data_IF_872499910782
#
_entry.id   IF_872499910782
#
_cell.length_a   1.000
_cell.length_b   1.000
_cell.length_c   1.000
_cell.angle_alpha   90.00
_cell.angle_beta   90.00
_cell.angle_gamma   90.00
#
_symmetry.space_group_name_H-M   'P 1'
#
loop_
_entity.id
_entity.type
_entity.pdbx_description
1 polymer ?
#
# COMPACT_ATOMS: atom_id res chain seq x y z
N UNK A 1 5.27 15.44 -1.98
CA UNK A 1 6.26 14.36 -2.54
C UNK A 1 7.24 13.56 -1.84
N UNK A 2 7.41 13.80 -0.73
CA UNK A 2 8.44 13.21 0.27
C UNK A 2 7.41 11.27 0.84
N UNK A 3 6.67 11.58 1.07
CA UNK A 3 5.53 10.23 0.77
C UNK A 3 5.49 9.43 0.05
N UNK A 4 5.54 9.68 -1.29
CA UNK A 4 5.35 8.64 -2.39
C UNK A 4 6.16 8.42 -2.77
N UNK A 5 8.16 9.55 -2.40
CA UNK A 5 9.33 8.74 -2.77
C UNK A 5 9.40 7.79 -1.56
N UNK A 6 9.05 7.11 -0.36
CA UNK A 6 9.37 6.19 0.42
C UNK A 6 8.39 4.99 0.07
N UNK A 7 7.20 5.49 -0.28
CA UNK A 7 6.21 3.83 -0.69
C UNK A 7 7.23 3.33 -2.08
N UNK A 8 7.45 4.32 -3.11
CA UNK A 8 7.98 3.55 -4.18
C UNK A 8 9.80 3.34 -3.83
N UNK A 9 10.10 3.39 -2.73
CA UNK A 9 11.77 2.70 -2.49
C UNK A 9 10.91 1.90 -1.81
N UNK A 10 9.98 1.43 -1.25
CA UNK A 10 9.41 -0.03 -0.52
C UNK A 10 9.02 -0.82 -1.99
N UNK A 11 8.25 -0.11 -2.64
CA UNK A 11 8.00 -1.08 -3.53
C UNK A 11 8.86 -1.74 -4.51
N UNK A 12 10.14 -0.56 -4.68
CA UNK A 12 11.13 -0.97 -5.71
C UNK A 12 12.29 -2.86 -4.87
N UNK A 13 11.86 -2.20 -3.52
CA UNK A 13 12.47 -3.08 -2.32
C UNK A 13 11.55 -4.57 -2.61
N UNK A 14 10.61 -4.86 -2.48
CA UNK A 14 9.79 -6.06 -2.53
C UNK A 14 9.51 -6.41 -4.32
N UNK A 15 10.10 -6.19 -4.94
CA UNK A 15 10.64 -6.26 -6.13
C UNK A 15 9.22 -6.14 -7.37
N UNK A 16 8.61 -4.61 -6.29
CA UNK A 16 7.05 -4.40 -7.49
C UNK A 16 7.29 -3.14 -8.75
N UNK A 17 8.29 -2.41 -7.98
CA UNK A 17 8.36 -1.13 -8.98
C UNK A 17 9.76 -1.05 -9.34
N UNK A 18 9.99 -0.81 -11.10
CA UNK A 18 11.41 0.22 -11.60
C UNK A 18 11.80 1.34 -11.15
N UNK A 19 12.76 1.57 -9.92
CA UNK A 19 13.45 2.96 -10.46
C UNK A 19 13.25 3.93 -11.92
N UNK A 20 13.08 4.98 -11.43
CA UNK A 20 13.23 5.76 -12.96
C UNK A 20 14.22 5.53 -13.28
N UNK A 21 15.49 6.03 -11.77
CA UNK A 21 17.41 6.10 -12.62
C UNK A 21 17.19 4.88 -13.54
N UNK A 22 16.95 3.84 -13.36
CA UNK A 22 17.47 2.94 -14.08
C UNK A 22 17.04 2.98 -15.26
N UNK A 23 17.77 3.71 -16.48
CA UNK A 23 17.31 3.52 -17.79
C UNK A 23 18.19 2.36 -18.79
N UNK A 24 19.36 2.10 -18.44
CA UNK A 24 20.00 1.09 -19.08
C UNK A 24 19.15 -0.09 -19.20
N UNK A 25 19.16 -0.71 -20.70
CA UNK A 25 18.36 -1.91 -20.78
C UNK A 25 19.06 -3.32 -19.97
N UNK A 26 20.27 -3.63 -19.13
CA UNK A 26 20.64 -4.51 -18.39
C UNK A 26 19.89 -4.49 -16.85
N UNK A 27 19.87 -3.11 -16.69
CA UNK A 27 19.51 -3.24 -15.18
C UNK A 27 17.96 -3.35 -15.03
N UNK A 28 17.21 -3.18 -16.21
CA UNK A 28 15.32 -3.38 -15.98
C UNK A 28 15.62 -5.13 -16.59
N UNK A 29 16.31 -5.70 -17.34
CA UNK A 29 16.43 -7.46 -17.31
C UNK A 29 16.82 -7.88 -15.70
N UNK A 30 17.42 -7.54 -15.16
CA UNK A 30 18.29 -7.75 -14.36
C UNK A 30 17.30 -7.57 -12.83
N UNK A 31 16.20 -6.46 -12.37
CA UNK A 31 15.25 -5.99 -11.89
C UNK A 31 13.98 -7.16 -12.47
N UNK A 32 13.76 -7.62 -13.60
CA UNK A 32 12.53 -8.09 -13.62
C UNK A 32 12.97 -9.85 -13.40
N UNK A 33 14.52 -10.34 -13.86
CA UNK A 33 14.41 -11.30 -12.94
C UNK A 33 14.10 -11.91 -11.84
N UNK A 34 14.57 -10.46 -10.70
CA UNK A 34 14.65 -10.38 -9.59
C UNK A 34 13.18 -10.40 -9.30
N UNK A 35 12.23 -9.54 -9.69
CA UNK A 35 10.64 -9.67 -9.12
C UNK A 35 9.84 -10.80 -9.53
N UNK A 36 10.53 -11.78 -10.64
CA UNK A 36 10.68 -13.20 -11.28
C UNK A 36 10.87 -13.78 -10.44
N UNK A 37 11.87 -14.06 -9.22
CA UNK A 37 12.61 -14.98 -8.30
C UNK A 37 11.85 -14.19 -7.13
N UNK A 38 11.61 -12.85 -6.62
CA UNK A 38 10.64 -13.02 -5.15
C UNK A 38 9.22 -13.37 -5.62
N UNK A 39 8.33 -13.13 -6.77
CA UNK A 39 7.34 -13.90 -6.75
C UNK A 39 7.35 -15.18 -7.07
N UNK A 40 8.53 -16.02 -7.80
CA UNK A 40 8.68 -17.27 -7.65
C UNK A 40 8.71 -17.76 -5.65
N UNK A 41 9.30 -17.17 -4.84
CA UNK A 41 10.12 -17.49 -3.80
C UNK A 41 8.18 -17.20 -3.23
N UNK A 42 7.55 -16.22 -3.11
CA UNK A 42 6.36 -16.15 -2.30
C UNK A 42 5.58 -17.22 -2.70
N UNK A 43 5.37 -17.83 -4.10
CA UNK A 43 4.47 -18.68 -4.39
C UNK A 43 4.85 -20.25 -3.71
N UNK A 44 5.98 -20.12 -4.01
CA UNK A 44 6.40 -21.36 -3.39
C UNK A 44 6.61 -21.73 -1.90
N UNK A 45 6.31 -20.87 -1.37
CA UNK A 45 6.31 -20.62 0.41
C UNK A 45 4.72 -21.09 0.82
N UNK A 46 4.29 -20.29 0.20
CA UNK A 46 2.59 -20.54 0.06
C UNK A 46 2.40 -22.13 -0.53
N UNK A 47 2.54 -22.45 -0.90
CA UNK A 47 2.46 -23.85 -1.69
C UNK A 47 3.23 -24.90 -0.39
N UNK A 48 4.34 -24.55 0.25
CA UNK A 48 4.62 -25.40 0.91
C UNK A 48 3.72 -25.52 2.45
N UNK A 49 3.40 -24.08 2.73
CA UNK A 49 2.09 -24.21 3.82
C UNK A 49 1.09 -24.59 3.92
N UNK A 50 0.43 -24.58 2.53
CA UNK A 50 -0.71 -25.44 2.09
C UNK A 50 -0.53 -26.82 1.95
N UNK A 51 0.68 -27.43 1.37
CA UNK A 51 1.14 -28.84 1.69
C UNK A 51 1.10 -29.68 3.16
N UNK A 52 1.98 -28.70 3.97
CA UNK A 52 1.88 -28.71 5.72
C UNK A 52 0.53 -29.11 6.43
N UNK A 53 -0.81 -27.97 5.82
CA UNK A 53 -1.62 -28.29 6.10
C UNK A 53 -2.61 -29.71 5.73
N UNK A 54 -2.24 -30.12 4.73
CA UNK A 54 -2.72 -30.92 3.82
C UNK A 54 -2.62 -32.63 4.69
N UNK A 55 -1.31 -32.36 4.28
CA UNK A 55 -0.06 -33.65 4.58
C UNK A 55 0.05 -33.68 6.65
N UNK A 56 -0.16 -32.98 7.42
CA UNK A 56 0.47 -33.02 8.58
C UNK A 56 -0.57 -32.86 9.20
N UNK A 57 -2.18 -32.56 9.43
CA UNK A 57 -3.08 -32.21 10.42
C UNK A 57 -3.61 -33.58 11.11
N UNK A 58 -3.14 -33.95 12.13
CA UNK A 58 -4.12 -34.67 13.01
C UNK A 58 -4.56 -34.37 13.74
N UNK A 59 -4.69 -33.34 14.03
CA UNK A 59 -5.11 -32.35 15.29
C UNK A 59 -5.48 -30.74 15.40
N UNK A 60 -6.64 -30.25 15.81
CA UNK A 60 -7.51 -29.38 15.35
C UNK A 60 -7.14 -28.16 16.01
N UNK A 61 -6.03 -28.18 16.96
CA UNK A 61 -5.19 -26.88 17.62
C UNK A 61 -4.19 -26.48 15.73
N UNK A 62 -3.57 -27.45 15.69
CA UNK A 62 -2.07 -27.75 14.66
C UNK A 62 -2.87 -26.99 13.64
N UNK A 63 -4.02 -27.65 13.20
CA UNK A 63 -4.73 -27.68 12.36
C UNK A 63 -5.05 -25.74 11.94
N UNK A 64 -5.75 -25.21 12.74
CA UNK A 64 -6.08 -24.18 13.05
C UNK A 64 -5.19 -22.74 13.04
N UNK A 65 -3.93 -23.18 13.57
CA UNK A 65 -2.66 -22.55 13.68
C UNK A 65 -2.15 -22.66 11.95
N UNK A 66 -1.90 -23.70 11.33
CA UNK A 66 -1.37 -23.71 9.85
C UNK A 66 -2.31 -22.90 8.93
N UNK A 67 -3.77 -23.21 9.44
CA UNK A 67 -5.28 -22.68 8.22
C UNK A 67 -5.35 -21.05 8.64
N UNK A 68 -4.66 -20.16 9.69
CA UNK A 68 -4.44 -19.13 9.50
C UNK A 68 -3.38 -18.31 9.06
N UNK A 69 -2.30 -18.76 8.87
CA UNK A 69 -1.06 -18.91 8.40
C UNK A 69 -1.25 -18.80 6.65
N UNK A 70 -1.68 -19.55 6.16
CA UNK A 70 -2.05 -20.00 4.99
C UNK A 70 -2.89 -18.78 4.06
N UNK A 71 -4.12 -18.67 5.27
CA UNK A 71 -5.21 -17.33 5.02
C UNK A 71 -4.04 -16.53 4.55
N UNK A 72 -3.76 -15.61 5.51
CA UNK A 72 -2.45 -14.96 5.08
C UNK A 72 -1.46 -14.52 4.15
N UNK A 73 -0.69 -15.56 4.10
CA UNK A 73 -0.26 -15.98 3.18
C UNK A 73 -0.54 -15.52 1.35
N UNK A 74 -1.67 -16.19 1.49
CA UNK A 74 -3.00 -16.20 0.25
C UNK A 74 -3.28 -14.99 0.03
N UNK A 75 -3.47 -13.65 1.04
CA UNK A 75 -3.68 -12.15 0.84
C UNK A 75 -2.75 -11.48 0.67
N UNK A 76 -1.28 -12.07 1.18
CA UNK A 76 0.20 -11.69 0.73
C UNK A 76 0.58 -11.75 -0.83
N UNK A 77 0.26 -13.24 -1.34
CA UNK A 77 -0.15 -13.26 -2.94
C UNK A 77 -0.94 -12.56 -3.54
N UNK A 78 -1.86 -12.40 -3.13
CA UNK A 78 -3.15 -11.58 -4.19
C UNK A 78 -2.67 -9.89 -4.11
N UNK A 79 -2.20 -9.67 -3.02
CA UNK A 79 -1.52 -8.08 -2.81
C UNK A 79 -0.57 -7.99 -4.17
N UNK A 80 0.55 -8.94 -3.66
CA UNK A 80 1.99 -8.85 -5.31
C UNK A 80 1.59 -9.14 -6.22
N UNK A 81 0.82 -9.80 -7.20
CA UNK A 81 -0.07 -10.19 -8.07
C UNK A 81 -1.12 -8.60 -8.81
N UNK A 82 -1.84 -8.13 -7.62
CA UNK A 82 -2.80 -7.12 -7.84
C UNK A 82 -2.00 -5.86 -7.99
N UNK A 83 -0.55 -5.67 -7.46
CA UNK A 83 0.22 -4.45 -8.06
C UNK A 83 0.97 -4.79 -8.85
N UNK A 84 1.28 -6.07 -9.83
CA UNK A 84 1.93 -6.25 -10.59
C UNK A 84 1.14 -6.25 -11.89
N UNK A 85 -0.12 -6.62 -11.80
CA UNK A 85 -1.59 -6.05 -12.88
C UNK A 85 -1.41 -4.90 -13.27
N UNK A 86 -1.92 -4.24 -11.82
CA UNK A 86 -1.89 -2.66 -12.33
C UNK A 86 -0.62 -1.74 -11.83
N UNK A 87 0.76 -2.47 -12.57
CA UNK A 87 1.87 -1.35 -12.53
C UNK A 87 1.87 -0.45 -13.69
N UNK A 88 1.13 -0.69 -14.90
CA UNK A 88 1.63 0.19 -15.79
C UNK A 88 0.14 1.59 -15.23
N UNK A 89 -0.44 0.91 -14.99
CA UNK A 89 -1.80 2.05 -14.36
C UNK A 89 -1.05 2.82 -12.97
N UNK A 90 -0.64 2.37 -12.35
CA UNK A 90 0.27 3.27 -11.42
C UNK A 90 0.95 4.10 -12.06
N UNK A 91 2.29 3.70 -13.12
CA UNK A 91 3.29 4.42 -13.15
C UNK A 91 2.85 5.72 -14.13
N UNK A 92 1.46 5.19 -15.05
CA UNK A 92 0.75 6.11 -15.87
C UNK A 92 0.31 7.49 -14.58
N UNK A 93 -0.24 6.68 -13.58
CA UNK A 93 -0.52 8.12 -12.74
C UNK A 93 0.83 8.79 -12.26
N UNK A 94 1.73 8.04 -11.45
CA UNK A 94 2.90 8.69 -11.09
C UNK A 94 3.70 9.56 -12.33
N UNK A 95 3.40 9.14 -13.11
CA UNK A 95 4.12 10.09 -14.25
C UNK A 95 3.41 11.50 -14.58
N UNK A 96 1.87 10.93 -14.98
CA UNK A 96 0.73 12.67 -14.60
C UNK A 96 1.43 13.58 -12.93
N UNK A 97 1.34 12.80 -11.72
CA UNK A 97 1.74 13.44 -10.54
C UNK A 97 3.09 14.11 -10.84
N UNK A 98 3.99 13.31 -11.34
CA UNK A 98 5.72 14.27 -11.37
C UNK A 98 5.59 15.41 -12.91
N UNK A 99 4.56 15.16 -14.04
CA UNK A 99 4.66 16.32 -14.57
C UNK A 99 3.86 17.33 -14.10
N UNK A 100 5.04 18.42 -13.90
CA UNK A 100 5.25 19.76 -13.18
C UNK A 100 4.21 20.63 -14.29
N UNK A 101 3.28 21.03 -14.03
CA UNK A 101 1.95 21.76 -14.36
C UNK A 101 2.83 23.34 -15.61
N UNK A 102 3.08 23.30 -16.36
CA UNK A 102 3.69 24.37 -17.49
C UNK A 102 5.01 24.92 -16.73
N UNK A 103 5.29 25.28 -18.21
CA UNK A 103 6.96 26.17 -17.66
C UNK A 103 6.08 27.97 -17.74
N UNK A 104 6.33 28.52 -16.64
CA UNK A 104 6.59 30.06 -16.27
C UNK A 104 6.43 31.04 -17.52
N UNK A 105 6.21 31.91 -17.81
CA UNK A 105 6.29 32.64 -19.32
C UNK A 105 6.33 34.35 -18.18
N UNK A 106 5.88 34.46 -17.24
CA UNK A 106 5.67 36.13 -16.85
C UNK A 106 5.99 35.69 -15.22
N UNK A 107 6.43 36.62 -14.92
CA UNK A 107 6.54 37.02 -13.14
C UNK A 107 5.56 36.86 -12.49
N UNK A 108 4.49 37.66 -13.02
CA UNK A 108 2.76 37.90 -11.80
C UNK A 108 2.63 35.98 -12.39
N UNK A 109 2.36 35.15 -13.49
CA UNK A 109 2.30 33.97 -13.11
C UNK A 109 2.68 33.23 -11.98
N UNK A 110 4.21 33.74 -11.70
CA UNK A 110 5.10 32.60 -11.32
C UNK A 110 4.73 33.03 -9.50
N UNK A 111 3.96 34.20 -8.94
CA UNK A 111 3.40 34.23 -8.11
C UNK A 111 2.14 33.74 -7.82
N UNK A 112 1.22 33.59 -8.68
CA UNK A 112 0.02 33.04 -8.55
C UNK A 112 0.40 31.48 -8.81
N UNK A 113 0.82 30.84 -9.32
CA UNK A 113 1.37 30.15 -9.36
C UNK A 113 1.69 29.20 -8.15
N UNK A 114 2.68 30.25 -7.28
CA UNK A 114 3.45 29.58 -5.72
C UNK A 114 2.17 29.16 -4.93
N UNK A 115 0.91 30.40 -4.91
CA UNK A 115 -0.19 30.20 -3.97
C UNK A 115 -0.95 28.91 -4.88
N UNK A 116 -1.35 28.64 -5.89
CA UNK A 116 -1.83 27.57 -6.40
C UNK A 116 -1.36 26.15 -6.60
N UNK A 117 0.45 26.35 -6.07
CA UNK A 117 1.05 24.74 -6.69
C UNK A 117 0.71 23.92 -5.51
N UNK A 118 0.56 24.20 -4.07
CA UNK A 118 0.30 23.29 -3.10
C UNK A 118 -1.21 22.99 -3.49
N UNK A 119 -2.10 23.54 -3.67
CA UNK A 119 -3.48 23.35 -3.52
C UNK A 119 -3.23 22.33 -4.54
N UNK A 120 -2.41 22.41 -6.39
CA UNK A 120 -2.51 21.40 -7.21
C UNK A 120 -1.74 19.98 -6.79
N UNK A 121 -1.36 20.60 -5.72
CA UNK A 121 -0.28 19.02 -5.25
C UNK A 121 -1.27 18.06 -4.51
N UNK A 122 -2.42 18.97 -3.43
CA UNK A 122 -3.05 17.64 -2.96
C UNK A 122 -4.36 17.86 -3.89
N UNK A 123 -4.72 18.40 -4.67
CA UNK A 123 -5.71 17.73 -5.85
C UNK A 123 -5.15 16.33 -6.19
N UNK A 124 -3.91 16.21 -6.79
CA UNK A 124 -3.14 15.23 -7.67
C UNK A 124 -3.06 14.19 -6.52
N UNK A 125 -2.20 13.77 -5.13
CA UNK A 125 -2.61 13.91 -4.17
C UNK A 125 -3.95 12.40 -3.75
N UNK A 126 -4.74 13.54 -3.47
CA UNK A 126 -6.36 13.07 -3.02
C UNK A 126 -6.84 12.12 -4.42
N UNK A 127 -6.95 12.27 -5.72
CA UNK A 127 -7.28 11.83 -6.96
C UNK A 127 -6.41 10.61 -6.83
N UNK A 128 -4.94 10.53 -6.84
CA UNK A 128 -4.02 9.64 -6.76
C UNK A 128 -4.36 8.04 -5.29
N UNK A 129 -4.76 8.81 -4.22
CA UNK A 129 -5.37 8.30 -3.45
C UNK A 129 -7.04 7.58 -3.49
N UNK A 130 -7.80 8.27 -4.19
CA UNK A 130 -9.10 7.39 -4.95
C UNK A 130 -8.75 6.51 -5.45
N UNK A 131 -8.04 6.55 -6.63
CA UNK A 131 -7.62 5.59 -7.86
C UNK A 131 -6.98 4.24 -7.10
N UNK A 132 -5.97 4.42 -6.44
CA UNK A 132 -5.32 3.23 -5.59
C UNK A 132 -6.10 2.76 -4.73
N UNK A 133 -7.37 3.55 -3.59
CA UNK A 133 -8.33 3.30 -2.80
C UNK A 133 -9.35 2.14 -4.02
N UNK A 134 -9.53 2.57 -5.17
CA UNK A 134 -11.37 2.24 -6.01
C UNK A 134 -10.56 0.63 -6.50
N UNK A 135 -8.85 0.44 -6.83
CA UNK A 135 -8.50 -1.01 -7.32
C UNK A 135 -8.12 -1.83 -5.81
N UNK A 136 -7.86 -1.05 -5.00
CA UNK A 136 -7.16 -2.10 -3.74
C UNK A 136 -8.32 -2.51 -2.75
N UNK A 137 -9.37 -1.54 -2.69
CA UNK A 137 -10.38 -1.81 -2.08
C UNK A 137 -10.43 -3.32 -1.82
N UNK A 138 -11.11 -4.17 -1.97
CA UNK A 138 -11.51 -5.62 -1.78
C UNK A 138 -10.49 -6.03 -0.97
N UNK A 139 -9.34 -6.20 -1.92
CA UNK A 139 -7.78 -6.59 -1.16
C UNK A 139 -7.57 -6.17 0.39
N UNK A 140 -8.00 -4.76 0.57
CA UNK A 140 -7.92 -4.24 1.67
C UNK A 140 -8.82 -4.67 2.95
N UNK A 141 -10.02 -4.86 2.15
CA UNK A 141 -11.40 -5.06 2.61
C UNK A 141 -11.02 -6.26 3.47
N UNK A 142 -10.58 -7.39 2.74
CA UNK A 142 -10.33 -8.88 3.05
C UNK A 142 -8.87 -8.90 4.54
N UNK A 143 -8.17 -8.02 3.98
CA UNK A 143 -7.22 -7.72 5.28
C UNK A 143 -7.92 -7.28 6.00
N UNK A 144 -8.51 -6.57 6.25
CA UNK A 144 -9.03 -6.03 7.61
C UNK A 144 -9.90 -7.48 8.36
N UNK A 145 -10.79 -7.97 7.47
CA UNK A 145 -11.32 -9.15 8.43
C UNK A 145 -10.51 -10.29 8.68
N UNK A 146 -9.53 -10.35 7.68
CA UNK A 146 -8.55 -11.98 8.19
C UNK A 146 -8.05 -10.97 9.54
N UNK A 147 -7.36 -10.21 9.60
CA UNK A 147 -6.51 -9.29 10.71
C UNK A 147 -7.21 -9.47 12.17
N UNK A 148 -8.46 -9.05 11.75
CA UNK A 148 -9.39 -9.21 13.16
C UNK A 148 -9.58 -10.54 13.65
N UNK A 149 -10.21 -11.42 12.77
CA UNK A 149 -10.36 -13.37 12.92
C UNK A 149 -8.96 -13.54 13.32
N UNK A 150 -7.60 -13.62 12.64
CA UNK A 150 -6.38 -13.65 13.39
C UNK A 150 -6.08 -12.92 15.28
N UNK A 151 -6.43 -11.76 15.16
CA UNK A 151 -6.40 -11.47 16.58
C UNK A 151 -7.03 -11.95 17.68
N UNK A 152 -8.38 -12.15 17.18
CA UNK A 152 -9.43 -13.29 17.80
C UNK A 152 -8.94 -14.59 18.41
N UNK A 153 -8.43 -15.32 17.45
CA UNK A 153 -7.71 -16.82 17.62
C UNK A 153 -6.87 -16.59 18.10
N UNK A 154 -5.99 -15.83 17.99
CA UNK A 154 -4.18 -15.76 18.83
C UNK A 154 -4.74 -15.00 20.30
N UNK A 155 -5.47 -14.46 20.76
CA UNK A 155 -6.04 -14.35 21.91
C UNK A 155 -6.38 -15.35 22.84
N UNK A 156 -7.32 -16.16 21.96
CA UNK A 156 -7.75 -16.98 22.74
C UNK A 156 -6.65 -18.19 22.60
N UNK A 157 -5.74 -18.85 22.13
CA UNK A 157 -4.55 -19.37 21.90
C UNK A 157 -3.84 -19.01 23.29
N UNK A 158 -3.47 -17.68 23.63
CA UNK A 158 -2.85 -17.47 24.41
C UNK A 158 -3.32 -17.53 25.72
N UNK A 159 -4.71 -17.95 26.09
CA UNK A 159 -5.18 -18.42 27.32
C UNK A 159 -5.41 -19.70 27.22
N UNK A 160 -4.97 -20.73 26.24
CA UNK A 160 -4.91 -22.11 26.60
C UNK A 160 -3.80 -22.55 26.06
N UNK A 161 -2.63 -21.76 26.40
CA UNK A 161 -1.30 -23.02 25.51
C UNK A 161 -0.03 -21.67 25.96
N UNK A 162 1.37 -22.76 26.17
CA UNK A 162 2.36 -21.40 26.07
C UNK A 162 3.27 -21.66 24.47
N UNK A 163 2.07 -21.37 23.80
CA UNK A 163 2.25 -21.63 22.14
C UNK A 163 3.42 -20.30 21.82
N UNK A 164 4.34 -21.02 20.86
CA UNK A 164 5.76 -19.70 20.12
C UNK A 164 5.40 -18.62 20.10
N UNK A 165 4.92 -18.00 21.51
CA UNK A 165 4.51 -16.72 21.38
C UNK A 165 5.40 -15.36 21.00
N UNK A 166 6.75 -15.69 20.45
CA UNK A 166 7.46 -14.63 19.72
C UNK A 166 7.25 -14.97 18.40
N UNK A 167 7.01 -15.87 17.92
CA UNK A 167 6.75 -15.87 16.19
C UNK A 167 5.06 -15.39 16.04
N UNK A 168 4.12 -15.57 16.77
CA UNK A 168 2.84 -15.15 16.60
C UNK A 168 2.85 -14.06 17.13
N UNK A 169 3.74 -13.34 17.98
CA UNK A 169 3.73 -11.89 18.53
C UNK A 169 4.30 -11.13 17.03
N UNK A 170 5.74 -11.86 16.54
CA UNK A 170 6.07 -10.91 15.40
C UNK A 170 4.90 -10.80 14.42
N UNK A 171 4.43 -11.90 14.06
CA UNK A 171 3.04 -11.78 13.02
C UNK A 171 2.15 -10.82 13.59
N UNK A 172 1.68 -10.59 14.30
CA UNK A 172 0.50 -10.03 15.18
C UNK A 172 1.07 -8.50 15.21
N UNK A 173 2.44 -8.12 15.12
CA UNK A 173 3.07 -6.74 15.44
C UNK A 173 2.80 -6.21 13.79
N UNK A 174 3.15 -7.36 12.44
CA UNK A 174 3.57 -7.10 10.99
C UNK A 174 2.10 -7.15 10.85
N UNK A 175 1.18 -7.33 11.22
CA UNK A 175 -0.41 -7.26 10.71
C UNK A 175 -1.09 -5.85 11.43
N UNK A 176 -0.20 -5.44 12.83
CA UNK A 176 -1.33 -4.31 12.84
C UNK A 176 -0.58 -3.56 12.11
N UNK A 177 0.90 -2.93 12.40
CA UNK A 177 1.53 -1.96 11.39
C UNK A 177 0.75 -1.48 10.18
N UNK A 178 0.69 -2.89 9.38
CA UNK A 178 0.15 -2.51 8.21
C UNK A 178 -1.19 -2.15 8.65
N UNK A 179 -2.12 -1.97 9.20
CA UNK A 179 -3.54 -1.86 9.31
C UNK A 179 -3.39 0.05 9.96
N UNK A 180 -2.37 0.42 10.79
CA UNK A 180 -1.76 1.45 11.02
C UNK A 180 -1.19 2.50 10.40
N UNK A 181 -0.63 2.11 9.13
CA UNK A 181 -0.46 2.73 8.42
C UNK A 181 -1.14 2.81 7.39
N UNK A 182 -2.19 1.95 6.86
CA UNK A 182 -3.15 2.33 5.84
C UNK A 182 -4.39 3.53 6.61
N UNK A 183 -4.85 3.42 8.22
CA UNK A 183 -5.80 4.24 8.57
C UNK A 183 -5.17 5.48 9.04
N UNK A 184 -3.48 5.72 9.07
CA UNK A 184 -2.96 6.98 9.17
C UNK A 184 -3.10 7.75 8.41
N UNK A 185 -2.52 7.01 6.93
CA UNK A 185 -2.85 7.77 5.06
C UNK A 185 -4.05 7.74 5.42
N UNK A 186 -4.95 7.38 5.65
CA UNK A 186 -6.68 7.79 5.24
C UNK A 186 -6.97 9.08 5.66
N UNK A 187 -6.44 9.02 7.47
CA UNK A 187 -6.84 10.26 8.30
C UNK A 187 -5.82 11.45 7.86
N UNK A 188 -4.47 11.13 7.26
CA UNK A 188 -4.02 12.76 6.85
C UNK A 188 -4.30 13.08 5.39
N UNK A 189 -5.43 12.20 4.52
CA UNK A 189 -6.39 12.67 3.43
C UNK A 189 -7.17 13.04 3.90
N UNK A 190 -7.53 12.98 4.35
CA UNK A 190 -9.04 13.67 5.33
C UNK A 190 -9.01 14.74 5.85
N UNK A 191 -7.68 14.67 6.12
CA UNK A 191 -7.66 16.49 6.59
C UNK A 191 -7.40 17.04 6.05
N UNK A 192 -6.41 16.75 5.07
CA UNK A 192 -5.80 18.15 3.75
C UNK A 192 -7.20 18.18 2.81
N UNK A 193 -7.96 17.58 2.70
CA UNK A 193 -9.24 17.40 2.14
C UNK A 193 -10.15 18.79 2.79
N UNK A 194 -9.86 18.58 4.08
CA UNK A 194 -11.23 19.35 4.92
C UNK A 194 -10.43 20.61 5.25
N UNK A 195 -9.26 20.66 5.12
CA UNK A 195 -8.11 22.09 4.92
C UNK A 195 -8.41 23.17 3.30
N UNK A 196 -8.25 22.27 2.43
CA UNK A 196 -8.59 22.27 0.99
C UNK A 196 -10.29 22.91 1.00
N UNK A 197 -11.23 22.50 1.60
CA UNK A 197 -12.32 22.77 1.39
C UNK A 197 -12.88 23.50 2.21
N UNK A 198 -11.93 24.01 3.23
CA UNK A 198 -12.16 25.55 4.32
C UNK A 198 -11.71 26.67 3.20
N UNK A 199 -10.47 26.70 2.52
CA UNK A 199 -9.23 27.30 1.95
C UNK A 199 -10.47 27.46 0.37
N UNK A 200 -11.10 26.79 -0.07
CA UNK A 200 -11.82 26.89 -1.12
C UNK A 200 -13.00 27.56 -0.80
N UNK A 201 -13.98 27.60 0.17
CA UNK A 201 -15.23 28.37 0.66
C UNK A 201 -14.46 29.63 1.01
N UNK A 202 -13.09 29.54 1.91
CA UNK A 202 -13.29 30.96 2.45
C UNK A 202 -12.34 31.78 1.04
N UNK A 203 -11.73 31.40 -0.01
CA UNK A 203 -11.21 31.96 -1.28
C UNK A 203 -12.39 32.56 -1.76
N UNK A 204 -13.46 31.83 -2.29
CA UNK A 204 -14.77 32.07 -2.90
C UNK A 204 -15.26 32.97 -1.80
N UNK A 205 -15.35 32.98 -0.52
CA UNK A 205 -16.32 34.23 -0.24
C UNK A 205 -15.50 35.62 -0.17
N UNK A 206 -14.05 35.23 0.15
CA UNK A 206 -13.11 36.63 -0.05
C UNK A 206 -13.07 37.43 -1.11
N UNK A 207 -13.76 36.59 -2.48
CA UNK A 207 -13.47 36.88 -3.80
C UNK A 207 -15.23 37.38 -4.19
N UNK A 208 -15.99 37.42 -3.20
CA UNK A 208 -17.42 37.01 -3.48
C UNK A 208 -17.98 38.29 -2.70
N UNK A 209 -16.96 39.10 -2.20
CA UNK A 209 -17.31 40.31 -0.96
C UNK A 209 -16.46 41.41 -1.39
N UNK A 210 -15.97 41.14 -2.62
CA UNK A 210 -14.85 42.93 -2.79
C UNK A 210 -15.08 43.04 -4.27
#
# INVERSE_FOLDING_TARGET
MRVLGLTLKILTSCGCWIPDSWTSPYKRVLYYAYTGFIFVLINTFTLSQFLDLVLIVDNADEFTDNFYILIAMMISCSKMFSLLINRNNIALLIEILRKKSCKPLELDELEIRQKFDKIIEYLIDFRFALLVNEKFRLIITLQFIVSTLVVCVILYQLTKTDANIIQLGLYMSCMLIQIFLYCWYGNEVRLKVCYLNLFCVCSVYLFCYR
#
